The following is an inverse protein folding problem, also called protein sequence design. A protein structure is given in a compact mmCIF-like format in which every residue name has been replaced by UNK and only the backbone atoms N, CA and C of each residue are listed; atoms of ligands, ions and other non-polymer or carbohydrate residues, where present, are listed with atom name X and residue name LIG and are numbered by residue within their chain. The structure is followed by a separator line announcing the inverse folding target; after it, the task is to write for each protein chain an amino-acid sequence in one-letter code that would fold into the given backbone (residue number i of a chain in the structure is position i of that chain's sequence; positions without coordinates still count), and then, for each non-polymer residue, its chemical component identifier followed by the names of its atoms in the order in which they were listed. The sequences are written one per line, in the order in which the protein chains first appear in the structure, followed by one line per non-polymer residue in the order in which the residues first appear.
data_IF_240853423071
#
_entry.id   IF_240853423071
#
_cell.length_a   1.000
_cell.length_b   1.000
_cell.length_c   1.000
_cell.angle_alpha   90.00
_cell.angle_beta   90.00
_cell.angle_gamma   90.00
#
_symmetry.space_group_name_H-M   'P 1'
#
loop_
_entity.id
_entity.type
_entity.pdbx_description
1 polymer ?
#
# COMPACT_ATOMS: atom_id res chain seq x y z
N UNK A 1 11.84 -24.02 -7.34
CA UNK A 1 10.12 -24.20 -6.99
C UNK A 1 10.53 -23.52 -5.53
N UNK A 2 11.30 -23.77 -4.41
CA UNK A 2 11.36 -22.97 -2.86
C UNK A 2 11.33 -21.15 -3.17
N UNK A 3 12.40 -21.20 -4.07
CA UNK A 3 12.78 -19.28 -3.83
C UNK A 3 11.82 -19.16 -4.82
N UNK A 4 10.72 -19.16 -5.85
CA UNK A 4 9.42 -18.96 -6.10
C UNK A 4 8.34 -18.56 -4.78
N UNK A 5 8.07 -19.60 -4.26
CA UNK A 5 7.23 -20.00 -3.01
C UNK A 5 7.55 -18.75 -1.90
N UNK A 6 8.68 -18.77 -1.57
CA UNK A 6 9.58 -17.96 -0.58
C UNK A 6 9.16 -16.39 -1.14
N UNK A 7 9.40 -15.85 -1.69
CA UNK A 7 9.01 -14.55 -2.45
C UNK A 7 7.56 -14.29 -2.66
N UNK A 8 6.92 -15.20 -2.91
CA UNK A 8 5.24 -15.09 -3.04
C UNK A 8 4.80 -14.72 -1.29
N UNK A 9 5.27 -15.90 -0.88
CA UNK A 9 4.90 -15.58 0.69
C UNK A 9 4.96 -14.40 1.85
N UNK A 10 6.07 -14.18 0.87
CA UNK A 10 6.71 -12.52 1.56
C UNK A 10 5.98 -11.45 1.23
N UNK A 11 5.79 -11.45 -0.33
CA UNK A 11 5.45 -10.08 -0.89
C UNK A 11 4.20 -10.05 -0.37
N UNK A 12 3.53 -11.60 -0.21
CA UNK A 12 1.81 -11.72 0.20
C UNK A 12 1.49 -10.96 1.55
N UNK A 13 2.21 -11.28 2.40
CA UNK A 13 2.73 -10.97 3.76
C UNK A 13 2.99 -9.50 4.46
N UNK A 14 3.73 -9.01 3.15
CA UNK A 14 3.78 -7.44 3.85
C UNK A 14 2.68 -6.97 2.75
N UNK A 15 2.32 -7.31 1.81
CA UNK A 15 1.04 -6.69 1.41
C UNK A 15 -0.49 -6.94 2.52
N UNK A 16 -0.27 -8.38 3.06
CA UNK A 16 -1.30 -7.97 3.98
C UNK A 16 -0.96 -7.10 5.02
N UNK A 17 -0.22 -6.92 5.77
CA UNK A 17 0.11 -5.92 7.28
C UNK A 17 -0.06 -4.46 6.40
N UNK A 18 0.12 -4.39 5.14
CA UNK A 18 0.03 -3.17 4.58
C UNK A 18 -1.79 -2.83 4.42
N UNK A 19 -2.04 -3.74 3.91
CA UNK A 19 -3.80 -3.71 3.73
C UNK A 19 -4.66 -3.54 5.22
N UNK A 20 -4.10 -4.58 5.95
CA UNK A 20 -4.61 -4.41 7.04
C UNK A 20 -4.80 -2.81 8.27
N UNK A 21 -3.38 -2.40 7.92
CA UNK A 21 -3.22 -0.78 8.38
C UNK A 21 -3.91 0.16 7.66
N UNK A 22 -3.80 -0.29 6.37
CA UNK A 22 -4.56 1.00 5.35
C UNK A 22 -6.16 0.90 6.01
N UNK A 23 -6.89 -0.67 6.41
CA UNK A 23 -8.00 -0.28 6.75
C UNK A 23 -8.02 0.77 7.94
N UNK A 24 -7.46 -0.31 8.70
CA UNK A 24 -6.97 0.68 10.27
C UNK A 24 -6.80 2.23 10.70
N UNK A 25 -6.11 3.01 9.47
CA UNK A 25 -5.22 4.14 9.66
C UNK A 25 -6.63 5.32 9.36
N UNK A 26 -7.79 4.47 8.09
CA UNK A 26 -9.37 5.32 7.90
C UNK A 26 -10.07 5.13 9.17
N UNK A 27 -10.42 4.14 10.10
CA UNK A 27 -11.13 4.19 10.99
C UNK A 27 -10.66 5.28 11.51
N UNK A 28 -9.80 4.74 12.10
CA UNK A 28 -8.75 5.80 13.65
C UNK A 28 -8.94 7.28 12.97
N UNK A 29 -8.80 7.56 11.56
CA UNK A 29 -8.84 9.23 11.18
C UNK A 29 -10.31 9.57 11.42
N UNK A 30 -11.14 8.33 11.10
CA UNK A 30 -12.56 8.93 11.20
C UNK A 30 -12.73 9.09 12.29
N UNK A 31 -12.94 7.96 13.00
CA UNK A 31 -13.38 8.33 14.89
C UNK A 31 -12.78 9.26 15.58
N UNK A 32 -11.29 9.77 15.52
CA UNK A 32 -10.68 10.57 15.91
C UNK A 32 -11.40 11.93 16.09
N UNK A 33 -11.41 12.29 14.65
CA UNK A 33 -11.56 13.77 14.18
C UNK A 33 -13.22 13.53 14.31
N UNK A 34 -14.08 12.97 14.45
CA UNK A 34 -16.03 12.86 14.71
C UNK A 34 -15.46 13.05 16.03
N UNK A 35 -14.91 12.60 16.75
CA UNK A 35 -14.55 12.46 18.19
C UNK A 35 -14.40 14.04 18.88
N UNK A 36 -13.38 14.96 17.76
CA UNK A 36 -12.69 16.06 17.70
C UNK A 36 -13.97 17.18 18.03
N UNK A 37 -15.13 16.54 17.33
CA UNK A 37 -16.31 17.71 16.80
C UNK A 37 -16.16 17.84 15.12
N UNK A 38 -15.68 17.62 14.61
CA UNK A 38 -15.55 17.54 12.53
C UNK A 38 -16.69 16.38 12.41
N UNK A 39 -17.25 17.92 11.33
CA UNK A 39 -18.80 17.40 10.51
C UNK A 39 -17.96 16.28 9.95
N UNK A 40 -19.25 15.30 9.24
CA UNK A 40 -19.25 14.19 8.20
C UNK A 40 -18.19 14.49 6.79
N UNK A 41 -18.28 16.14 6.71
CA UNK A 41 -17.53 16.51 5.37
C UNK A 41 -16.24 17.24 5.78
N UNK A 42 -15.99 17.72 6.56
CA UNK A 42 -14.68 18.00 7.17
C UNK A 42 -13.90 16.40 6.85
N UNK A 43 -14.25 15.89 7.74
CA UNK A 43 -13.53 13.95 7.99
C UNK A 43 -13.22 13.93 6.29
N UNK A 44 -14.39 14.27 5.38
CA UNK A 44 -13.85 13.67 4.12
C UNK A 44 -13.18 14.16 2.82
N UNK A 45 -12.92 15.44 3.39
CA UNK A 45 -11.60 15.99 2.75
C UNK A 45 -10.38 15.94 3.13
N UNK A 46 -10.08 15.33 4.74
CA UNK A 46 -9.14 14.71 5.10
C UNK A 46 -8.62 13.34 4.30
N UNK A 47 -9.71 12.75 3.51
CA UNK A 47 -9.02 11.71 2.70
C UNK A 47 -9.13 12.10 1.52
N UNK A 48 -9.37 13.16 0.87
CA UNK A 48 -9.36 14.33 -1.13
C UNK A 48 -7.83 13.55 -1.26
N UNK A 49 -7.08 13.90 -0.50
CA UNK A 49 -5.38 13.70 -0.95
C UNK A 49 -4.94 12.41 -1.05
N UNK A 50 -5.35 11.68 -0.17
CA UNK A 50 -5.58 10.11 -0.04
C UNK A 50 -5.89 9.65 -1.70
N UNK A 51 -6.87 9.90 -1.95
CA UNK A 51 -7.59 9.09 -3.03
C UNK A 51 -6.83 10.20 -4.36
N UNK A 52 -6.66 11.37 -4.46
CA UNK A 52 -5.80 12.34 -6.12
C UNK A 52 -4.34 11.69 -6.02
N UNK A 53 -3.99 11.81 -4.65
CA UNK A 53 -2.52 11.13 -4.91
C UNK A 53 -2.39 9.60 -5.32
N UNK A 54 -3.33 8.94 -4.91
CA UNK A 54 -3.76 7.34 -5.29
C UNK A 54 -3.46 7.66 -6.47
N UNK A 55 -4.59 8.18 -7.07
CA UNK A 55 -4.84 8.09 -8.65
C UNK A 55 -3.84 8.25 -9.39
N UNK A 56 -3.03 9.71 -9.45
CA UNK A 56 -1.72 10.30 -10.00
C UNK A 56 -0.71 8.97 -9.97
N UNK A 57 -0.62 7.97 -8.64
CA UNK A 57 0.12 7.14 -8.28
C UNK A 57 0.15 5.93 -9.12
N UNK A 58 -1.27 4.89 -9.05
CA UNK A 58 -1.94 4.52 -10.27
C UNK A 58 -1.48 4.48 -11.29
N UNK A 59 -1.43 6.00 -12.02
CA UNK A 59 -1.44 6.47 -13.86
C UNK A 59 -0.04 6.09 -14.03
N UNK A 60 0.98 6.60 -13.25
CA UNK A 60 3.05 6.51 -12.95
C UNK A 60 3.42 5.29 -12.36
N UNK A 61 2.54 4.73 -11.68
CA UNK A 61 3.40 3.17 -10.88
C UNK A 61 4.34 2.57 -11.60
N UNK A 62 3.53 1.88 -12.78
CA UNK A 62 3.95 0.67 -13.75
C UNK A 62 4.96 1.57 -14.24
N UNK A 63 6.11 2.80 -15.02
CA UNK A 63 6.57 3.01 -14.95
C UNK A 63 7.57 3.33 -14.08
N UNK A 64 7.41 3.97 -12.55
CA UNK A 64 8.04 3.63 -11.51
C UNK A 64 8.65 2.45 -11.44
N UNK A 65 7.64 0.93 -11.52
CA UNK A 65 8.47 -0.25 -11.39
C UNK A 65 8.72 -0.52 -12.29
N UNK A 66 8.62 -0.21 -13.41
CA UNK A 66 9.74 -0.86 -14.71
C UNK A 66 11.08 -0.46 -14.52
N UNK A 67 11.38 0.90 -14.21
CA UNK A 67 12.68 1.79 -13.78
C UNK A 67 13.23 1.47 -12.59
N UNK A 68 12.56 1.20 -11.00
CA UNK A 68 13.54 0.79 -9.99
C UNK A 68 13.08 -0.91 -9.88
N UNK A 69 12.41 -1.37 -10.28
CA UNK A 69 11.94 -2.95 -9.93
C UNK A 69 10.95 -2.92 -9.06
N UNK A 70 9.81 -4.23 -9.46
CA UNK A 70 8.80 -4.21 -8.25
C UNK A 70 9.09 -4.09 -6.76
N UNK A 71 9.78 -5.38 -6.47
CA UNK A 71 10.08 -5.34 -5.08
C UNK A 71 10.56 -4.42 -4.21
N UNK A 72 11.25 -2.91 -5.27
CA UNK A 72 11.74 -1.45 -4.74
C UNK A 72 11.06 -0.96 -3.99
N UNK A 73 9.93 -0.99 -5.76
CA UNK A 73 8.66 -0.39 -5.71
C UNK A 73 7.52 -0.42 -4.14
N UNK A 74 7.70 -1.77 -3.80
CA UNK A 74 6.71 -2.04 -3.14
C UNK A 74 7.10 -1.90 -1.33
N UNK A 75 8.55 -1.99 -1.21
CA UNK A 75 9.45 -1.90 -0.15
C UNK A 75 9.36 -0.01 0.10
N UNK A 76 9.35 0.47 -1.23
CA UNK A 76 9.77 2.32 -1.09
C UNK A 76 7.92 2.29 -0.30
N UNK A 77 7.04 2.12 -1.24
CA UNK A 77 5.84 2.42 -0.59
C UNK A 77 5.30 1.80 0.66
N UNK A 78 5.77 0.69 1.24
CA UNK A 78 5.64 0.43 2.80
C UNK A 78 6.20 1.51 3.54
N UNK A 79 7.72 1.89 3.42
CA UNK A 79 8.38 2.50 4.08
C UNK A 79 7.78 3.82 4.04
N UNK A 80 7.42 4.48 2.82
CA UNK A 80 6.31 5.59 2.91
C UNK A 80 4.71 5.70 3.67
N UNK A 81 4.13 4.19 4.15
CA UNK A 81 3.03 4.14 4.84
C UNK A 81 3.69 4.01 6.31
N UNK A 82 5.25 3.62 6.56
CA UNK A 82 5.49 3.73 8.08
C UNK A 82 5.28 5.34 8.09
N UNK A 83 6.40 6.24 7.25
CA UNK A 83 6.42 7.66 7.57
C UNK A 83 5.19 8.20 7.82
N UNK A 84 3.99 7.63 6.97
CA UNK A 84 2.81 8.74 7.25
C UNK A 84 2.07 8.43 8.51
N UNK A 85 1.88 7.16 8.82
CA UNK A 85 2.08 6.63 10.38
C UNK A 85 2.39 7.74 11.35
N UNK A 86 3.63 7.50 11.04
CA UNK A 86 4.62 7.95 12.23
C UNK A 86 4.35 9.80 12.52
N UNK A 87 3.93 10.14 10.90
CA UNK A 87 3.56 11.47 10.90
C UNK A 87 2.43 11.89 11.99
N UNK A 88 1.22 10.99 11.61
CA UNK A 88 0.18 11.14 12.83
C UNK A 88 0.41 10.96 13.87
N UNK A 89 1.42 10.73 14.69
CA UNK A 89 1.47 10.17 16.29
C UNK A 89 2.70 11.61 17.03
N UNK A 90 2.19 12.61 16.21
CA UNK A 90 2.41 14.21 16.42
C UNK A 90 1.64 14.56 17.95
N UNK A 91 2.11 15.64 18.41
CA UNK A 91 1.20 16.12 19.24
C UNK A 91 -0.25 16.74 18.61
N UNK A 92 -1.42 16.55 19.42
CA UNK A 92 -2.75 16.87 18.98
C UNK A 92 -2.70 18.45 18.37
N UNK A 93 -2.32 19.43 18.93
CA UNK A 93 -2.01 20.30 18.33
C UNK A 93 -1.35 20.92 17.15
N UNK A 94 -0.81 19.39 16.44
CA UNK A 94 -0.31 19.90 15.37
C UNK A 94 -0.84 19.02 14.38
N UNK A 95 -2.18 18.40 14.54
CA UNK A 95 -2.99 18.06 13.59
C UNK A 95 -3.98 18.50 12.69
N UNK A 96 -3.22 19.99 12.48
CA UNK A 96 -3.85 21.01 11.50
C UNK A 96 -4.52 19.70 10.05
N UNK A 97 -5.69 20.26 9.42
CA UNK A 97 -6.55 19.59 8.59
C UNK A 97 -5.78 19.24 7.29
N UNK A 98 -4.17 20.23 7.09
CA UNK A 98 -3.52 20.50 6.08
C UNK A 98 -2.54 19.29 6.29
N UNK A 99 -1.83 19.32 7.71
CA UNK A 99 -0.89 18.21 7.97
C UNK A 99 -1.47 16.68 8.30
N UNK A 100 -3.18 16.77 8.69
CA UNK A 100 -3.18 15.47 8.23
C UNK A 100 -4.02 15.08 7.14
N UNK A 101 -3.80 15.70 5.64
CA UNK A 101 -4.23 15.73 4.67
C UNK A 101 -3.01 15.04 3.94
N UNK A 102 -1.78 15.60 4.14
CA UNK A 102 -0.65 15.32 3.50
C UNK A 102 0.21 14.01 4.09
N UNK A 103 -0.33 13.97 4.98
CA UNK A 103 -0.10 12.29 5.48
C UNK A 103 -0.82 11.49 5.03
N UNK A 104 -1.98 11.92 4.47
CA UNK A 104 -3.14 10.82 4.04
C UNK A 104 -2.79 10.51 2.52
N UNK A 105 -2.14 11.93 2.18
CA UNK A 105 -1.83 11.97 0.89
C UNK A 105 -0.68 10.87 0.31
N UNK A 106 0.44 10.88 1.57
CA UNK A 106 1.63 9.67 1.70
C UNK A 106 1.32 8.36 1.54
N UNK A 107 0.17 7.97 2.52
CA UNK A 107 -0.77 7.20 2.81
C UNK A 107 -1.67 6.54 1.11
N UNK A 108 -1.90 7.44 0.46
CA UNK A 108 -2.73 7.09 -0.29
C UNK A 108 -1.75 7.25 -1.91
N UNK A 109 -0.04 7.46 -1.80
CA UNK A 109 0.63 7.15 -2.94
C UNK A 109 1.36 5.53 -2.29
N UNK A 110 1.65 5.37 -1.00
CA UNK A 110 2.14 4.10 -0.28
C UNK A 110 1.23 3.18 -1.01
N UNK A 111 -0.36 3.13 -0.85
CA UNK A 111 -1.16 2.11 -0.84
C UNK A 111 -0.72 1.65 -2.43
N UNK A 112 -0.44 2.25 -3.95
CA UNK A 112 -0.75 2.21 -4.78
C UNK A 112 0.25 1.96 -5.71
N UNK A 113 1.25 2.27 -5.15
CA UNK A 113 3.06 1.62 -5.43
C UNK A 113 2.84 0.18 -4.56
N UNK A 114 2.39 -0.07 -3.61
CA UNK A 114 2.50 -1.69 -2.75
C UNK A 114 1.47 -2.55 -3.67
N UNK A 115 0.04 -2.02 -4.06
CA UNK A 115 -0.55 -3.02 -4.26
C UNK A 115 0.05 -3.09 -5.74
N UNK A 116 0.10 -2.13 -6.65
CA UNK A 116 0.64 -2.56 -7.71
C UNK A 116 1.37 -3.42 -8.02
N UNK A 117 2.78 -3.06 -7.09
CA UNK A 117 4.11 -4.13 -7.29
C UNK A 117 4.07 -5.61 -6.48
N UNK A 118 3.00 -5.55 -5.44
CA UNK A 118 2.50 -6.87 -5.18
C UNK A 118 2.34 -8.19 -6.05
N UNK A 119 0.77 -7.25 -6.93
CA UNK A 119 0.18 -7.71 -8.18
C UNK A 119 1.20 -8.12 -9.12
N UNK A 120 1.96 -7.03 -9.36
CA UNK A 120 3.03 -7.75 -10.23
C UNK A 120 4.11 -8.43 -10.26
N UNK A 121 4.18 -8.39 -8.86
CA UNK A 121 5.84 -9.36 -8.60
C UNK A 121 4.87 -10.98 -8.51
N UNK A 122 4.46 -11.02 -8.09
CA UNK A 122 2.97 -12.52 -8.11
C UNK A 122 2.94 -13.11 -9.62
N UNK A 123 3.02 -12.11 -10.76
CA UNK A 123 2.95 -13.00 -11.71
C UNK A 123 4.37 -13.45 -12.34
N UNK A 124 5.69 -12.76 -11.91
CA UNK A 124 6.50 -12.79 -11.93
C UNK A 124 7.52 -14.13 -11.37
N UNK A 125 6.97 -14.50 -10.09
CA UNK A 125 7.40 -15.67 -9.62
C UNK A 125 6.78 -16.80 -9.64
N UNK A 126 5.71 -16.90 -10.02
CA UNK A 126 5.07 -18.42 -10.89
C UNK A 126 5.63 -19.23 -11.68
N UNK A 127 5.56 -20.37 -10.91
CA UNK A 127 6.80 -21.03 -11.80
C UNK A 127 6.55 -21.56 -13.46
N UNK A 128 6.60 -21.70 -14.16
CA UNK A 128 6.57 -21.76 -15.30
C UNK A 128 6.23 -23.33 -15.51
N UNK A 129 5.30 -23.54 -16.67
CA UNK A 129 5.07 -25.25 -16.47
C UNK A 129 3.56 -25.83 -16.98
N UNK A 130 3.31 -26.90 -17.08
CA UNK A 130 2.13 -27.07 -17.76
C UNK A 130 0.85 -26.81 -16.94
N UNK A 131 0.95 -26.37 -15.48
CA UNK A 131 -0.56 -25.64 -14.61
C UNK A 131 0.38 -24.47 -14.41
N UNK A 132 1.22 -23.63 -15.23
CA UNK A 132 1.91 -22.48 -14.82
C UNK A 132 0.10 -20.89 -14.47
N UNK A 133 -0.42 -21.37 -15.57
CA UNK A 133 -1.94 -20.56 -15.74
C UNK A 133 -2.73 -20.74 -14.49
N UNK A 134 -3.10 -21.74 -14.05
CA UNK A 134 -4.36 -22.35 -13.38
C UNK A 134 -3.27 -21.82 -11.43
N UNK A 135 -1.65 -22.01 -11.27
CA UNK A 135 -1.21 -21.48 -10.11
C UNK A 135 -1.22 -19.88 -9.91
N UNK A 136 -0.96 -19.27 -11.44
CA UNK A 136 -1.06 -17.71 -11.59
C UNK A 136 -2.16 -17.34 -11.08
N UNK A 137 -3.65 -17.53 -11.50
CA UNK A 137 -4.81 -17.44 -11.13
C UNK A 137 -5.28 -17.54 -9.63
N UNK A 138 -4.60 -18.73 -9.04
CA UNK A 138 -4.78 -19.02 -7.66
C UNK A 138 -3.70 -18.21 -6.81
N UNK A 139 -3.06 -17.80 -6.92
CA UNK A 139 -1.83 -17.00 -6.29
C UNK A 139 -2.74 -15.52 -6.30
N UNK A 140 -2.89 -15.44 -7.55
CA UNK A 140 -3.75 -13.20 -7.56
C UNK A 140 -4.81 -13.93 -7.10
N UNK A 141 -5.62 -14.58 -6.99
CA UNK A 141 -7.27 -14.89 -6.48
C UNK A 141 -6.73 -14.38 -4.82
N UNK A 142 -5.83 -15.62 -4.46
CA UNK A 142 -5.39 -14.95 -2.92
C UNK A 142 -4.99 -14.23 -2.63
N UNK A 143 -4.74 -13.09 -3.43
CA UNK A 143 -3.42 -11.76 -3.08
C UNK A 143 -5.08 -10.87 -3.17
N UNK A 144 -5.42 -11.03 -4.06
CA UNK A 144 -6.19 -10.04 -4.23
C UNK A 144 -8.18 -10.25 -3.55
N UNK A 145 -8.76 -11.21 -3.57
CA UNK A 145 -10.06 -11.59 -2.29
C UNK A 145 -9.47 -11.83 -1.43
N UNK A 146 -8.19 -11.55 -0.31
CA UNK A 146 -8.29 -11.64 0.83
C UNK A 146 -7.55 -10.10 1.09
N UNK A 147 -7.43 -9.30 0.30
CA UNK A 147 -7.44 -8.01 0.59
C UNK A 147 -8.91 -6.47 1.04
N UNK A 148 -9.90 -7.64 0.80
CA UNK A 148 -11.24 -6.41 1.45
C UNK A 148 -11.60 -7.08 2.42
N UNK A 149 -10.93 -8.80 2.49
CA UNK A 149 -11.29 -8.88 4.05
C UNK A 149 -10.51 -8.15 5.38
N UNK A 150 -8.70 -8.32 4.45
CA UNK A 150 -8.17 -7.80 5.44
C UNK A 150 -8.33 -6.38 5.62
N UNK A 151 -8.83 -5.34 4.94
CA UNK A 151 -9.22 -3.66 5.03
C UNK A 151 -10.09 -3.85 5.68
N UNK A 152 -11.64 -4.49 6.05
CA UNK A 152 -12.35 -4.92 6.83
C UNK A 152 -12.10 -5.23 8.25
N UNK A 153 -11.53 -5.93 8.20
CA UNK A 153 -10.44 -6.20 9.60
C UNK A 153 -9.63 -5.01 10.11
N UNK A 154 -8.97 -4.90 9.45
CA UNK A 154 -8.35 -3.47 9.43
C UNK A 154 -9.08 -2.43 10.04
N UNK A 155 -10.58 -1.77 9.45
CA UNK A 155 -11.73 -0.86 10.53
C UNK A 155 -11.51 -1.70 11.32
N UNK A 156 -12.20 -2.43 11.73
CA UNK A 156 -12.08 -3.22 13.12
C UNK A 156 -11.14 -3.03 14.27
N UNK A 157 -10.19 -3.11 13.86
CA UNK A 157 -8.57 -3.15 14.28
C UNK A 157 -8.33 -1.43 14.66
N UNK A 158 -8.77 -0.81 13.84
CA UNK A 158 -8.15 0.70 13.78
C UNK A 158 -9.53 1.54 15.45
N UNK A 159 -11.01 0.88 15.05
CA UNK A 159 -11.84 0.89 16.24
C UNK A 159 -11.57 0.61 17.18
N UNK A 160 -11.03 -0.54 17.62
CA UNK A 160 -10.30 -1.25 18.83
C UNK A 160 -9.22 -0.48 19.12
N UNK A 161 -7.88 -0.32 18.71
CA UNK A 161 -6.77 0.47 19.08
C UNK A 161 -7.00 1.64 19.60
N UNK A 162 -8.09 2.33 19.09
CA UNK A 162 -8.73 3.76 19.45
C UNK A 162 -9.15 3.72 20.59
N UNK A 163 -10.06 2.79 20.97
CA UNK A 163 -10.70 2.39 22.34
C UNK A 163 -9.87 2.13 23.40
N UNK A 164 -8.79 1.37 22.92
CA UNK A 164 -8.06 0.26 24.03
C UNK A 164 -6.52 1.54 24.19
N UNK A 165 -5.91 2.00 23.46
CA UNK A 165 -4.45 2.76 23.54
C UNK A 165 -4.49 4.02 22.84
N UNK A 166 -5.92 4.55 22.31
CA UNK A 166 -6.08 6.03 21.80
C UNK A 166 -5.05 5.60 20.26
N UNK A 167 -5.52 7.46 19.84
CA UNK A 167 -4.92 7.32 18.48
C UNK A 167 -3.49 7.40 18.40
N UNK A 168 -2.79 8.00 19.26
CA UNK A 168 -1.34 8.44 18.90
C UNK A 168 -0.65 6.92 18.98
N UNK A 169 -0.85 6.11 20.02
CA UNK A 169 -0.24 5.14 20.23
C UNK A 169 -0.44 4.08 19.41
N UNK A 170 -1.99 3.76 18.58
CA UNK A 170 -2.20 3.08 17.81
C UNK A 170 -1.32 3.50 16.65
N UNK A 171 -1.36 4.96 16.09
CA UNK A 171 -0.70 4.95 14.87
C UNK A 171 1.24 4.45 15.12
N UNK A 172 1.80 5.24 16.12
CA UNK A 172 3.07 4.42 16.80
C UNK A 172 3.04 2.92 16.55
N UNK A 173 2.53 2.40 17.08
CA UNK A 173 2.37 0.91 17.24
C UNK A 173 2.09 0.41 15.77
N UNK A 174 1.24 1.10 14.89
CA UNK A 174 1.04 0.45 13.37
C UNK A 174 2.49 0.34 12.63
N UNK A 175 3.02 1.72 13.18
CA UNK A 175 4.26 2.33 12.32
C UNK A 175 5.36 1.57 13.00
N UNK A 176 5.54 1.04 13.90
CA UNK A 176 6.87 0.46 14.46
C UNK A 176 6.65 -1.60 13.83
N UNK A 177 5.02 -1.65 13.71
CA UNK A 177 4.79 -3.54 13.09
C UNK A 177 5.25 -3.16 11.65
N UNK A 178 4.59 -2.02 11.26
CA UNK A 178 4.91 -1.85 9.41
C UNK A 178 6.56 -1.89 9.12
N UNK A 179 7.40 -1.09 10.18
CA UNK A 179 8.88 -0.83 9.95
C UNK A 179 9.33 -2.10 10.08
N UNK A 180 9.10 -3.01 11.13
CA UNK A 180 9.83 -4.18 11.28
C UNK A 180 9.42 -5.45 9.96
N UNK A 181 8.29 -5.53 9.45
CA UNK A 181 7.68 -6.32 8.32
C UNK A 181 8.25 -5.79 6.88
N UNK A 182 8.58 -4.35 6.60
CA UNK A 182 9.30 -3.86 5.33
C UNK A 182 10.82 -4.02 5.75
N UNK A 183 11.65 -3.93 6.89
CA UNK A 183 12.22 -4.24 7.16
C UNK A 183 13.08 -5.79 6.58
N UNK A 184 11.96 -6.90 7.35
CA UNK A 184 12.69 -8.23 6.84
C UNK A 184 12.32 -8.40 5.39
N UNK A 185 11.15 -7.51 4.49
CA UNK A 185 10.76 -7.86 3.41
C UNK A 185 12.19 -7.10 2.50
N UNK A 186 12.89 -5.78 2.75
CA UNK A 186 13.81 -5.27 2.32
C UNK A 186 14.81 -6.49 1.82
N UNK A 187 14.99 -6.98 3.19
CA UNK A 187 16.44 -8.43 3.53
C UNK A 187 16.04 -9.31 2.23
N UNK A 188 14.74 -10.09 3.16
CA UNK A 188 14.15 -11.40 2.00
C UNK A 188 13.69 -11.24 0.36
N UNK A 189 13.53 -10.33 0.18
CA UNK A 189 13.07 -10.20 -1.27
C UNK A 189 14.44 -9.67 -2.32
N UNK A 190 14.72 -9.97 -3.79
CA UNK A 190 15.61 -9.93 -4.84
C UNK A 190 14.77 -8.20 -5.27
N UNK A 191 15.77 -7.42 -4.70
CA UNK A 191 15.67 -6.02 -5.41
C UNK A 191 15.48 -5.52 -6.76
N UNK A 192 16.36 -6.73 -7.76
CA UNK A 192 16.35 -6.30 -9.10
C UNK A 192 15.04 -7.07 -9.96
N UNK A 193 14.01 -7.45 -9.27
CA UNK A 193 12.73 -8.44 -9.98
C UNK A 193 12.06 -7.24 -10.80
N UNK A 194 11.74 -7.45 -11.94
CA UNK A 194 10.78 -7.01 -12.91
C UNK A 194 11.38 -5.78 -13.35
N UNK A 195 12.83 -5.37 -13.68
CA UNK A 195 13.41 -4.00 -13.77
C UNK A 195 13.58 -4.40 -15.24
N UNK A 196 12.91 -3.66 -16.44
CA UNK A 196 13.27 -4.01 -17.87
C UNK A 196 14.59 -3.30 -18.62
N UNK A 197 14.53 -4.27 -19.19
CA UNK A 197 16.15 -4.07 -19.89
C UNK A 197 15.68 -2.60 -21.07
N UNK A 198 14.35 -2.81 -21.69
CA UNK A 198 14.72 -1.36 -22.18
C UNK A 198 13.60 -0.60 -21.40
N UNK A 199 14.04 0.33 -21.01
CA UNK A 199 13.34 1.60 -20.02
C UNK A 199 11.98 2.56 -21.34
N UNK A 200 11.02 2.06 -20.72
CA UNK A 200 10.05 2.73 -21.81
C UNK A 200 10.22 4.21 -21.58
N UNK A 201 10.15 4.95 -22.29
CA UNK A 201 9.98 5.94 -22.43
C UNK A 201 8.67 7.16 -21.45
N UNK A 202 8.41 7.89 -20.47
CA UNK A 202 7.44 7.99 -20.13
C UNK A 202 6.32 8.58 -21.11
N UNK A 203 6.78 8.86 -22.34
CA UNK A 203 5.49 9.11 -23.23
C UNK A 203 5.03 8.56 -23.92
N UNK A 204 5.69 6.86 -23.75
CA UNK A 204 5.08 5.75 -24.25
C UNK A 204 3.76 5.16 -23.87
N UNK A 205 3.76 5.56 -22.45
CA UNK A 205 2.76 5.00 -21.63
C UNK A 205 1.08 6.04 -21.92
N UNK A 206 1.50 7.05 -22.50
CA UNK A 206 0.09 7.84 -23.02
C UNK A 206 -0.11 7.51 -24.50
N UNK A 207 1.01 7.40 -24.90
CA UNK A 207 0.61 6.80 -26.56
C UNK A 207 -0.23 5.53 -26.63
N UNK A 208 0.02 4.77 -26.09
CA UNK A 208 -0.36 3.48 -26.01
C UNK A 208 -1.92 3.26 -25.68
N UNK A 209 -2.70 4.25 -25.06
CA UNK A 209 -3.88 4.16 -24.18
C UNK A 209 -4.46 4.59 -26.05
N UNK A 210 -4.10 4.98 -26.87
CA UNK A 210 -4.72 6.11 -28.26
C UNK A 210 -4.92 4.45 -29.11
N UNK A 211 -4.12 3.71 -29.05
CA UNK A 211 -4.15 2.63 -29.72
C UNK A 211 -5.44 1.18 -29.63
N UNK A 212 -5.74 1.58 -27.98
CA UNK A 212 -7.06 0.79 -27.79
C UNK A 212 -8.12 1.05 -28.37
N UNK A 213 -8.69 2.16 -29.07
CA UNK A 213 -9.63 2.59 -28.96
C UNK A 213 -9.84 2.70 -30.47
N UNK A 214 -9.52 1.73 -31.41
CA UNK A 214 -10.06 1.93 -32.61
C UNK A 214 -10.60 0.29 -33.14
#
# INVERSE_FOLDING_TARGET
MEQGLRTYLVVTGAYWAFTLTDGAIHMLVVLHFHNLGFSPLEIAFLFLFYEVFGIITNGVGGWIASHIGLNRTMITGGFLQVVALGALTVDPSWLSVAYVMTAMAMSGIAKDLNKMSAKSSVKLVVPKGENADTRLFKWVAILTGSKNTLKGAGFFLGGLLLYVIGFRWAMGGMAAMLFVVYLYAWWALPMGMGTSKTKAKFKQIFSKTREINI
#
